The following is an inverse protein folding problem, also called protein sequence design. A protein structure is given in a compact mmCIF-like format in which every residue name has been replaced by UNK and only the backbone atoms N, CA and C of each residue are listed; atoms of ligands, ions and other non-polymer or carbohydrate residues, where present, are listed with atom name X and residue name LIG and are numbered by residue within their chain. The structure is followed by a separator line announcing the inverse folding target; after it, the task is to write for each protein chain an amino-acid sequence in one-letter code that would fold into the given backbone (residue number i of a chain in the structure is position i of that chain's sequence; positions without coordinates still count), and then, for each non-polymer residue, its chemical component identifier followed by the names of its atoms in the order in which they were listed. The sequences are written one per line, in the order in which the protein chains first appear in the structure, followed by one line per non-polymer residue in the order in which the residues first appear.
data_IF_727437874948
#
_entry.id   IF_727437874948
#
_cell.length_a   1.000
_cell.length_b   1.000
_cell.length_c   1.000
_cell.angle_alpha   90.00
_cell.angle_beta   90.00
_cell.angle_gamma   90.00
#
_symmetry.space_group_name_H-M   'P 1'
#
loop_
_entity.id
_entity.type
_entity.pdbx_description
1 polymer ?
#
# COMPACT_ATOMS: atom_id res chain seq x y z
N UNK A 1 0.45 18.04 -15.60
CA UNK A 1 0.07 18.43 -16.81
C UNK A 1 0.50 16.78 -18.02
N UNK A 2 0.12 17.30 -18.70
CA UNK A 2 0.55 16.32 -19.72
C UNK A 2 1.34 16.50 -21.11
N UNK A 3 2.54 16.12 -21.72
CA UNK A 3 3.18 15.98 -22.73
C UNK A 3 3.18 15.32 -23.87
N UNK A 4 3.26 15.26 -24.96
CA UNK A 4 3.36 14.32 -25.84
C UNK A 4 5.03 14.94 -26.78
N UNK A 5 5.24 13.55 -27.57
CA UNK A 5 6.35 13.94 -28.14
C UNK A 5 5.90 12.73 -29.68
N UNK A 6 6.06 13.48 -30.72
CA UNK A 6 6.61 13.16 -31.61
C UNK A 6 7.89 12.64 -32.83
N UNK A 7 8.96 12.70 -31.71
CA UNK A 7 10.50 12.05 -31.90
C UNK A 7 11.35 11.02 -31.06
N UNK A 8 10.19 10.15 -31.26
CA UNK A 8 10.35 8.69 -29.94
C UNK A 8 10.84 9.19 -29.01
N UNK A 9 10.21 10.14 -28.37
CA UNK A 9 10.60 10.32 -26.80
C UNK A 9 11.78 11.19 -26.09
N UNK A 10 12.17 12.00 -27.81
CA UNK A 10 13.85 13.02 -27.25
C UNK A 10 13.35 14.37 -26.88
N UNK A 11 12.16 14.79 -27.74
CA UNK A 11 11.53 16.14 -27.20
C UNK A 11 9.93 15.75 -27.01
N UNK A 12 9.33 16.85 -25.40
CA UNK A 12 8.18 16.47 -25.37
C UNK A 12 7.88 17.60 -24.83
N UNK A 13 6.64 18.53 -25.62
CA UNK A 13 6.21 19.38 -25.71
C UNK A 13 4.70 19.45 -24.83
N UNK A 14 4.56 20.52 -24.63
CA UNK A 14 3.16 20.82 -23.69
C UNK A 14 1.41 19.85 -24.68
N UNK A 15 1.02 19.05 -24.09
CA UNK A 15 -0.62 18.88 -25.30
C UNK A 15 -1.73 20.24 -24.49
N UNK A 16 -1.72 20.81 -26.00
CA UNK A 16 -2.89 22.08 -25.63
C UNK A 16 -3.87 21.83 -25.13
N UNK A 17 -4.48 23.04 -24.17
CA UNK A 17 -6.01 23.04 -23.63
C UNK A 17 -5.98 22.62 -22.47
N UNK A 18 -4.75 22.64 -21.80
CA UNK A 18 -4.52 22.74 -20.32
C UNK A 18 -5.02 24.13 -19.51
N UNK A 19 -5.64 24.40 -18.77
CA UNK A 19 -6.23 25.42 -18.16
C UNK A 19 -5.61 25.80 -16.87
N UNK A 20 -6.08 26.80 -16.46
CA UNK A 20 -5.70 26.81 -14.29
C UNK A 20 -6.83 26.12 -13.99
N UNK A 21 -6.15 25.51 -12.89
CA UNK A 21 -6.64 25.00 -11.48
C UNK A 21 -7.08 26.31 -10.65
N UNK A 22 -8.27 26.62 -10.16
CA UNK A 22 -8.59 27.56 -9.37
C UNK A 22 -7.98 26.82 -7.98
N UNK A 23 -8.38 25.41 -7.33
CA UNK A 23 -8.02 24.76 -6.50
C UNK A 23 -6.81 24.21 -6.47
N UNK A 24 -5.80 23.52 -7.49
CA UNK A 24 -4.23 23.60 -7.06
C UNK A 24 -3.19 24.72 -7.87
N UNK A 25 -4.20 25.91 -8.13
CA UNK A 25 -3.54 27.25 -8.53
C UNK A 25 -2.13 27.11 -9.96
N UNK A 26 -2.73 25.81 -10.14
CA UNK A 26 -1.47 25.66 -11.86
C UNK A 26 -2.35 25.16 -12.84
N UNK A 27 -1.68 25.29 -14.24
CA UNK A 27 -2.33 24.59 -15.35
C UNK A 27 -2.52 23.20 -15.48
N UNK A 28 -3.78 22.63 -16.04
CA UNK A 28 -3.79 21.38 -15.63
C UNK A 28 -4.54 20.51 -16.63
N UNK A 29 -4.29 19.49 -17.53
CA UNK A 29 -4.75 19.01 -18.26
C UNK A 29 -5.56 17.76 -17.67
N UNK A 30 -5.49 17.40 -16.93
CA UNK A 30 -6.24 16.56 -15.88
C UNK A 30 -6.07 16.73 -14.56
N UNK A 31 -6.94 17.02 -13.76
CA UNK A 31 -7.27 17.34 -12.30
C UNK A 31 -8.79 17.20 -11.73
N UNK A 32 -8.56 16.20 -10.37
CA UNK A 32 -9.73 15.71 -10.04
C UNK A 32 -10.79 16.94 -9.59
N UNK A 33 -10.43 17.94 -9.73
CA UNK A 33 -10.88 19.37 -8.98
C UNK A 33 -11.60 19.98 -10.13
N UNK A 34 -11.67 19.62 -11.68
CA UNK A 34 -11.39 19.75 -12.59
C UNK A 34 -12.91 19.18 -13.55
N UNK A 35 -12.44 17.90 -13.36
CA UNK A 35 -13.95 16.68 -13.98
C UNK A 35 -13.93 15.73 -12.61
N UNK A 36 -15.14 15.75 -13.73
CA UNK A 36 -16.69 15.29 -12.83
C UNK A 36 -17.14 14.06 -13.52
N UNK A 37 -16.63 13.92 -14.80
CA UNK A 37 -16.88 13.16 -16.23
C UNK A 37 -15.84 12.49 -17.18
N UNK A 38 -15.81 11.67 -17.79
CA UNK A 38 -14.91 10.85 -18.74
C UNK A 38 -14.71 12.09 -19.77
N UNK A 39 -13.59 12.62 -20.26
CA UNK A 39 -13.23 13.48 -21.57
C UNK A 39 -11.86 12.54 -21.86
N UNK A 40 -12.80 12.75 -23.69
CA UNK A 40 -11.82 12.54 -24.48
C UNK A 40 -10.69 13.68 -24.55
N UNK A 41 -9.37 12.77 -24.74
CA UNK A 41 -8.36 13.62 -25.00
C UNK A 41 -7.59 13.09 -26.70
N UNK A 42 -7.67 14.09 -27.46
CA UNK A 42 -6.91 14.33 -28.81
C UNK A 42 -5.80 14.21 -28.18
N UNK A 43 -4.50 13.04 -28.78
CA UNK A 43 -3.46 13.36 -29.22
C UNK A 43 -2.74 13.89 -30.42
N UNK A 44 -2.10 14.64 -30.61
CA UNK A 44 -1.61 15.06 -31.93
C UNK A 44 -1.41 13.91 -33.09
N UNK A 45 -1.42 14.18 -34.23
CA UNK A 45 -0.79 13.25 -35.37
C UNK A 45 0.74 13.00 -35.05
N UNK A 46 1.11 11.61 -35.45
CA UNK A 46 2.22 10.95 -34.66
C UNK A 46 2.64 11.22 -33.61
N UNK A 47 2.03 11.50 -32.36
CA UNK A 47 2.38 11.44 -31.05
C UNK A 47 2.91 9.54 -30.92
N UNK A 48 4.17 9.93 -30.52
CA UNK A 48 4.67 8.59 -30.42
C UNK A 48 5.17 7.68 -28.80
N UNK A 49 4.84 9.13 -27.78
CA UNK A 49 4.88 8.63 -25.92
C UNK A 49 4.20 10.32 -25.62
N UNK A 50 3.30 10.33 -24.47
CA UNK A 50 3.17 10.53 -23.56
C UNK A 50 3.78 10.91 -22.54
N UNK A 51 3.66 11.88 -22.11
CA UNK A 51 4.39 11.96 -20.39
C UNK A 51 3.56 12.71 -19.62
N UNK A 52 3.07 12.21 -18.74
CA UNK A 52 1.78 12.64 -17.42
C UNK A 52 2.97 12.94 -16.18
N UNK A 53 2.65 14.37 -16.43
CA UNK A 53 3.65 15.40 -14.94
C UNK A 53 2.30 15.32 -13.89
N UNK A 54 2.66 15.29 -12.67
CA UNK A 54 2.08 15.85 -11.56
C UNK A 54 1.69 17.39 -11.62
N UNK A 55 0.94 18.05 -11.28
CA UNK A 55 1.08 19.89 -10.93
C UNK A 55 1.90 19.84 -9.72
N UNK A 56 2.62 20.38 -9.51
CA UNK A 56 3.40 21.03 -8.57
C UNK A 56 2.86 21.71 -7.61
N UNK A 57 2.35 21.18 -6.31
CA UNK A 57 1.59 22.27 -5.41
C UNK A 57 1.96 23.47 -5.28
N UNK A 58 1.57 24.67 -5.83
CA UNK A 58 1.95 25.70 -5.27
C UNK A 58 1.43 26.27 -3.79
N UNK A 59 2.01 26.15 -2.73
CA UNK A 59 2.39 25.74 -0.88
C UNK A 59 1.78 27.17 -0.97
N UNK A 60 2.48 28.32 -1.22
CA UNK A 60 1.76 29.89 -1.00
C UNK A 60 0.40 30.23 -1.59
N UNK A 61 0.10 29.46 -2.28
CA UNK A 61 -1.27 29.60 -2.54
C UNK A 61 -2.50 28.41 -1.60
N UNK A 62 -1.86 27.10 -1.60
CA UNK A 62 -2.51 26.48 -0.30
C UNK A 62 -2.47 27.67 1.10
N UNK A 63 -1.26 27.91 1.82
CA UNK A 63 -1.10 28.71 2.69
C UNK A 63 -2.04 29.75 2.54
N UNK A 64 -1.96 30.78 1.85
CA UNK A 64 -3.14 31.55 1.54
C UNK A 64 -4.58 31.56 2.09
N UNK A 65 -4.57 30.32 1.15
CA UNK A 65 -6.17 29.58 1.53
C UNK A 65 -6.77 29.70 2.64
N UNK A 66 -5.52 28.76 3.49
CA UNK A 66 -5.57 28.58 4.71
C UNK A 66 -5.66 29.77 5.47
N UNK A 67 -5.43 31.04 5.44
CA UNK A 67 -4.91 31.80 6.04
C UNK A 67 -6.07 33.16 5.90
N UNK A 68 -6.23 32.47 4.85
CA UNK A 68 -7.79 33.58 4.40
C UNK A 68 -9.26 32.78 5.00
N UNK A 69 -9.40 31.13 5.19
CA UNK A 69 -10.36 30.81 5.96
C UNK A 69 -10.45 30.96 7.30
N UNK A 70 -9.42 31.14 7.96
CA UNK A 70 -9.04 31.00 9.26
C UNK A 70 -9.75 32.72 9.66
N UNK A 71 -9.30 33.97 9.01
CA UNK A 71 -9.61 34.93 8.96
C UNK A 71 -11.25 35.32 9.06
N UNK A 72 -11.63 34.65 8.29
CA UNK A 72 -12.93 34.51 7.59
C UNK A 72 -13.53 34.10 8.84
N UNK A 73 -13.20 32.96 10.19
CA UNK A 73 -13.90 32.45 10.85
C UNK A 73 -14.00 33.36 12.16
N UNK A 74 -13.14 34.54 12.20
CA UNK A 74 -12.47 35.76 13.15
C UNK A 74 -13.60 36.85 12.71
N UNK A 75 -14.14 36.84 11.95
CA UNK A 75 -14.58 38.48 11.89
C UNK A 75 -16.12 38.22 12.02
N UNK A 76 -16.44 37.39 12.20
CA UNK A 76 -18.42 36.71 12.16
C UNK A 76 -18.91 37.10 14.15
N UNK A 77 -18.53 37.96 14.49
CA UNK A 77 -19.51 38.44 15.30
C UNK A 77 -19.02 39.96 15.40
N UNK A 78 -20.38 40.52 16.06
CA UNK A 78 -20.27 42.24 15.92
C UNK A 78 -21.03 43.01 14.76
N UNK A 79 -21.94 42.99 14.27
CA UNK A 79 -23.09 43.79 14.35
C UNK A 79 -24.42 43.70 14.06
N UNK A 80 -25.60 43.49 14.22
CA UNK A 80 -26.93 43.66 14.16
C UNK A 80 -27.65 44.86 12.84
N UNK A 81 -28.63 44.29 12.16
CA UNK A 81 -30.13 44.56 11.67
C UNK A 81 -30.05 45.47 10.75
N UNK A 82 -30.49 44.22 9.44
CA UNK A 82 -32.00 44.41 8.69
C UNK A 82 -31.85 44.08 7.83
N UNK A 83 -32.29 42.13 8.01
CA UNK A 83 -32.78 41.56 6.83
C UNK A 83 -33.07 40.09 6.84
N UNK A 84 -33.86 40.12 7.63
CA UNK A 84 -34.39 38.76 8.49
C UNK A 84 -35.50 38.26 8.03
N UNK A 85 -35.24 37.32 6.77
CA UNK A 85 -36.30 36.03 6.19
C UNK A 85 -35.84 35.14 5.21
N UNK A 86 -35.12 34.51 5.13
CA UNK A 86 -34.85 33.40 4.10
C UNK A 86 -33.28 32.90 4.42
N UNK A 87 -32.86 31.93 5.92
CA UNK A 87 -31.72 31.49 6.38
C UNK A 87 -31.88 31.16 7.88
N UNK A 88 -33.01 30.52 8.49
CA UNK A 88 -33.01 29.92 9.50
C UNK A 88 -33.80 28.54 9.59
N UNK A 89 -32.68 27.68 8.74
CA UNK A 89 -32.58 25.85 8.61
C UNK A 89 -31.28 25.16 8.68
N UNK A 90 -30.46 25.49 8.53
CA UNK A 90 -28.99 24.94 8.73
C UNK A 90 -28.15 24.87 9.42
N UNK A 91 -28.59 25.62 10.67
CA UNK A 91 -27.41 25.89 11.47
C UNK A 91 -26.76 25.07 13.10
N UNK A 92 -27.47 23.98 12.88
CA UNK A 92 -27.39 23.12 14.22
C UNK A 92 -26.21 22.51 14.28
N UNK A 93 -25.32 22.13 12.92
CA UNK A 93 -24.87 20.77 12.38
C UNK A 93 -23.18 21.71 12.40
N UNK A 94 -22.48 22.63 13.02
CA UNK A 94 -21.28 23.23 12.75
C UNK A 94 -20.91 23.69 14.18
N UNK A 95 -21.05 22.86 15.14
CA UNK A 95 -20.25 22.94 16.72
C UNK A 95 -19.94 21.96 16.85
N UNK A 96 -18.95 20.93 16.22
CA UNK A 96 -17.74 20.30 16.69
C UNK A 96 -16.67 20.12 15.75
N UNK A 97 -15.80 21.35 15.19
CA UNK A 97 -14.95 20.64 14.66
C UNK A 97 -13.83 21.66 14.80
N UNK A 98 -12.68 21.26 15.44
CA UNK A 98 -11.26 21.24 15.99
C UNK A 98 -10.45 20.96 15.07
N UNK A 99 -10.62 22.04 14.35
CA UNK A 99 -9.06 22.18 13.58
C UNK A 99 -7.96 21.11 12.79
N UNK A 100 -8.27 19.76 12.94
CA UNK A 100 -7.61 18.91 12.11
C UNK A 100 -8.29 18.38 11.00
N UNK A 101 -7.30 18.99 9.47
CA UNK A 101 -7.33 18.62 7.90
C UNK A 101 -7.59 16.59 8.22
N UNK A 102 -8.75 16.52 8.71
CA UNK A 102 -8.99 14.79 8.74
C UNK A 102 -8.73 14.54 7.21
N UNK A 103 -7.28 13.31 6.36
CA UNK A 103 -7.78 12.73 5.59
C UNK A 103 -9.15 12.19 5.14
N UNK A 104 -9.29 11.96 3.94
CA UNK A 104 -10.54 11.14 3.87
C UNK A 104 -10.31 9.91 4.00
N UNK A 105 -11.14 8.59 3.90
CA UNK A 105 -10.33 7.82 3.74
C UNK A 105 -9.88 6.82 2.28
N UNK A 106 -10.26 7.18 1.54
CA UNK A 106 -9.68 7.39 0.40
C UNK A 106 -8.56 7.66 -0.35
N UNK A 107 -8.32 9.15 0.64
CA UNK A 107 -6.62 9.22 0.27
C UNK A 107 -5.92 8.98 0.91
N UNK A 108 -6.49 8.16 2.20
CA UNK A 108 -5.38 7.61 3.43
C UNK A 108 -4.99 6.11 2.02
N UNK A 109 -5.85 5.34 1.93
CA UNK A 109 -6.32 4.39 0.95
C UNK A 109 -5.06 4.58 -0.13
N UNK A 110 -5.38 5.40 -0.82
CA UNK A 110 -4.99 5.88 -2.15
C UNK A 110 -3.07 6.03 -2.04
N UNK A 111 -2.96 6.79 -1.15
CA UNK A 111 -1.65 6.85 -0.35
C UNK A 111 -1.21 5.89 -0.46
N UNK A 112 -1.66 5.10 0.60
CA UNK A 112 -1.26 4.09 1.36
C UNK A 112 -0.69 2.97 0.39
N UNK A 113 -1.13 3.10 -1.27
CA UNK A 113 -1.41 2.16 -1.92
C UNK A 113 0.27 2.45 -2.72
N UNK A 114 0.26 3.85 -3.30
CA UNK A 114 1.72 4.51 -3.54
C UNK A 114 2.51 4.20 -2.52
N UNK A 115 3.09 4.38 -1.09
CA UNK A 115 3.82 4.17 -0.14
C UNK A 115 4.01 2.66 -0.62
N UNK A 116 3.20 1.46 -0.26
CA UNK A 116 3.25 0.28 -0.59
C UNK A 116 3.93 0.16 -1.79
N UNK A 117 3.56 0.72 -2.86
CA UNK A 117 4.31 0.32 -4.35
C UNK A 117 6.24 0.90 -4.60
N UNK A 118 6.27 1.53 -3.21
CA UNK A 118 7.32 2.50 -3.24
C UNK A 118 8.27 1.75 -2.39
N UNK A 119 7.88 1.10 -1.51
CA UNK A 119 8.56 -0.11 -1.02
C UNK A 119 8.96 -1.20 -1.62
N UNK A 120 7.85 -1.65 -2.52
CA UNK A 120 8.25 -2.70 -3.29
C UNK A 120 9.11 -2.70 -4.39
N UNK A 121 9.28 -1.50 -4.76
CA UNK A 121 10.08 -1.21 -5.77
C UNK A 121 11.68 -1.24 -5.13
N UNK A 122 11.68 -0.53 -3.84
CA UNK A 122 12.73 -0.35 -2.95
C UNK A 122 13.21 -1.93 -2.69
N UNK A 123 12.25 -2.57 -2.35
CA UNK A 123 12.63 -4.21 -2.16
C UNK A 123 13.59 -5.10 -3.21
N UNK A 124 12.73 -4.60 -4.64
CA UNK A 124 13.41 -5.05 -5.94
C UNK A 124 14.85 -4.60 -6.43
N UNK A 125 14.32 -3.49 -6.13
CA UNK A 125 15.51 -2.18 -6.68
C UNK A 125 17.57 -2.94 -6.05
N UNK A 126 18.43 -2.05 -6.97
CA UNK A 126 19.48 -1.73 -6.05
C UNK A 126 20.00 -1.27 -4.72
N UNK A 127 18.76 -0.40 -4.98
CA UNK A 127 19.07 0.95 -3.85
C UNK A 127 19.22 0.45 -2.07
N UNK A 128 20.07 0.90 -1.64
CA UNK A 128 20.42 0.42 0.10
C UNK A 128 18.74 1.12 0.66
N UNK A 129 18.14 0.28 0.86
CA UNK A 129 17.31 0.83 2.10
C UNK A 129 17.71 0.46 3.34
N UNK A 130 17.03 1.73 3.57
CA UNK A 130 17.29 1.80 5.46
C UNK A 130 16.14 1.09 6.16
N UNK A 131 15.43 1.98 7.31
CA UNK A 131 14.34 1.30 7.89
C UNK A 131 12.61 1.35 6.98
N UNK A 132 11.95 0.69 7.27
CA UNK A 132 10.71 1.24 6.64
C UNK A 132 9.93 2.38 6.23
N UNK A 133 10.29 3.10 7.98
CA UNK A 133 10.21 4.47 8.67
C UNK A 133 10.57 5.54 7.78
N UNK A 134 11.88 5.12 7.14
CA UNK A 134 13.00 6.54 6.48
C UNK A 134 12.66 6.29 5.29
N UNK A 135 11.47 4.96 4.60
CA UNK A 135 11.12 4.44 3.20
C UNK A 135 9.81 6.00 3.47
N UNK A 136 9.02 5.23 4.19
CA UNK A 136 7.99 6.43 5.00
C UNK A 136 8.13 7.65 4.73
N UNK A 137 8.97 8.24 5.60
CA UNK A 137 9.60 9.34 5.54
C UNK A 137 9.92 10.42 3.90
N UNK A 138 10.84 9.61 3.29
CA UNK A 138 11.43 9.80 2.00
C UNK A 138 9.99 9.66 0.97
N UNK A 139 9.42 8.92 1.20
CA UNK A 139 8.09 8.96 0.49
C UNK A 139 7.29 10.11 0.64
N UNK A 140 7.19 11.13 1.80
CA UNK A 140 6.59 12.31 1.99
C UNK A 140 7.49 13.66 1.62
N UNK A 141 8.59 13.66 1.92
CA UNK A 141 9.94 14.57 1.94
C UNK A 141 9.79 14.65 -0.26
N UNK A 142 9.91 13.10 -0.65
CA UNK A 142 9.91 13.10 -2.25
C UNK A 142 8.58 13.76 -2.53
N UNK A 143 7.07 14.01 -1.44
CA UNK A 143 6.17 13.89 -2.69
C UNK A 143 5.41 15.75 -2.00
N UNK A 144 6.28 15.86 -1.22
CA UNK A 144 5.74 17.62 -0.90
C UNK A 144 6.88 18.54 -0.77
N UNK A 145 8.00 18.32 -1.03
CA UNK A 145 9.37 18.79 -1.50
C UNK A 145 10.01 20.03 -0.49
N UNK A 146 8.93 20.06 0.32
CA UNK A 146 9.03 20.94 1.99
C UNK A 146 8.77 20.90 2.84
N UNK A 147 10.05 20.86 3.76
CA UNK A 147 9.93 19.77 4.60
C UNK A 147 8.80 19.82 5.88
N UNK A 148 8.42 20.70 6.60
CA UNK A 148 7.85 21.04 7.06
C UNK A 148 6.44 20.86 6.85
N UNK A 149 5.98 20.40 5.59
CA UNK A 149 4.58 20.09 4.75
C UNK A 149 4.72 18.58 4.53
N UNK A 150 6.21 18.05 4.47
CA UNK A 150 6.46 16.62 4.29
C UNK A 150 5.68 15.90 5.60
N UNK A 151 6.23 16.69 6.63
CA UNK A 151 6.18 16.30 8.68
C UNK A 151 4.58 16.92 8.60
N UNK A 152 4.17 17.56 8.47
CA UNK A 152 2.51 17.59 8.78
C UNK A 152 1.82 16.80 8.04
N UNK A 153 2.45 16.49 6.62
CA UNK A 153 1.09 15.56 5.85
C UNK A 153 1.26 14.24 6.50
N UNK A 154 3.01 13.64 7.03
CA UNK A 154 3.31 12.14 7.75
C UNK A 154 1.95 12.16 9.02
N UNK A 155 1.94 13.47 9.38
CA UNK A 155 1.37 13.20 10.96
C UNK A 155 0.02 12.72 10.12
N UNK A 156 -0.77 13.80 9.69
CA UNK A 156 -1.92 13.63 9.20
C UNK A 156 -2.68 12.27 8.62
N UNK A 157 -1.35 11.67 7.69
CA UNK A 157 -1.69 10.81 7.34
C UNK A 157 -1.35 9.28 8.14
N UNK A 158 -0.40 9.45 9.05
CA UNK A 158 -0.44 8.41 10.47
C UNK A 158 -1.75 8.59 11.65
N UNK A 159 -2.06 10.10 11.54
CA UNK A 159 -3.69 9.99 12.38
C UNK A 159 -4.68 9.23 11.53
N UNK A 160 -4.29 9.38 10.10
CA UNK A 160 -5.51 9.01 9.40
C UNK A 160 -5.37 7.37 9.09
N UNK A 161 -4.14 6.75 9.25
CA UNK A 161 -3.97 5.47 9.03
C UNK A 161 -4.65 4.95 10.42
N UNK A 162 -4.50 5.30 11.59
CA UNK A 162 -4.54 4.59 13.19
C UNK A 162 -6.25 4.96 12.44
N UNK A 163 -6.59 5.34 12.32
CA UNK A 163 -8.57 5.93 12.42
C UNK A 163 -9.05 4.77 11.70
N UNK A 164 -8.54 4.56 10.76
CA UNK A 164 -9.10 3.87 9.17
C UNK A 164 -8.63 2.50 9.07
N UNK A 165 -8.12 2.09 9.87
CA UNK A 165 -6.90 0.84 9.86
C UNK A 165 -8.05 -0.43 10.51
N UNK A 166 -9.27 -0.28 11.51
CA UNK A 166 -10.01 -1.05 11.54
C UNK A 166 -11.43 -1.58 10.26
N UNK A 167 -11.30 -0.16 9.29
CA UNK A 167 -12.03 -0.43 8.29
C UNK A 167 -11.42 -0.95 7.00
N UNK A 168 -9.67 -1.11 6.99
CA UNK A 168 -9.35 -1.56 5.85
C UNK A 168 -7.80 -2.58 5.86
N UNK A 169 -7.92 -3.56 5.41
CA UNK A 169 -7.05 -4.71 5.98
C UNK A 169 -5.53 -4.14 4.97
N UNK A 170 -5.72 -3.58 4.13
CA UNK A 170 -4.78 -2.92 3.64
C UNK A 170 -3.65 -1.49 4.46
N UNK A 171 -5.07 -0.81 4.99
CA UNK A 171 -4.30 -0.12 6.06
C UNK A 171 -4.00 -0.57 7.40
N UNK A 172 -4.32 -1.49 7.96
CA UNK A 172 -4.42 -2.24 9.04
C UNK A 172 -3.12 -3.00 8.43
N UNK A 173 -2.46 -4.14 7.71
CA UNK A 173 -1.24 -4.45 7.30
C UNK A 173 0.01 -3.37 7.28
N UNK A 174 -0.38 -2.17 6.57
CA UNK A 174 0.53 -1.49 6.99
C UNK A 174 1.18 -0.55 8.15
N UNK A 175 -0.17 -0.35 8.73
CA UNK A 175 -0.17 0.09 10.19
C UNK A 175 0.49 -1.43 11.56
N UNK A 176 0.50 -1.97 11.07
CA UNK A 176 1.16 -3.46 12.10
C UNK A 176 2.44 -3.36 11.50
N UNK A 177 2.61 -2.83 10.28
CA UNK A 177 4.08 -3.22 9.26
C UNK A 177 4.87 -2.10 10.40
N UNK A 178 4.75 -0.79 9.97
CA UNK A 178 5.02 0.02 11.04
C UNK A 178 5.17 0.44 12.35
N UNK A 179 4.13 -0.51 13.31
CA UNK A 179 3.94 -0.54 14.66
C UNK A 179 5.39 -1.78 14.87
N UNK A 180 6.05 -2.69 14.42
CA UNK A 180 6.94 -3.60 14.11
C UNK A 180 6.23 -4.92 14.45
N UNK A 181 4.75 -4.69 14.22
CA UNK A 181 4.08 -6.23 14.77
C UNK A 181 4.09 -7.27 13.75
N UNK A 182 4.18 -6.76 12.49
CA UNK A 182 4.45 -7.45 11.25
C UNK A 182 5.72 -6.97 10.18
N UNK A 183 6.49 -8.12 10.31
CA UNK A 183 7.52 -7.40 9.09
C UNK A 183 7.18 -7.38 7.96
N UNK A 184 7.83 -6.14 7.54
CA UNK A 184 8.02 -5.75 5.93
C UNK A 184 7.94 -6.76 5.26
N UNK A 185 8.62 -7.81 5.25
CA UNK A 185 8.98 -8.86 4.23
C UNK A 185 7.18 -9.06 4.11
N UNK A 186 6.42 -9.02 4.74
CA UNK A 186 4.59 -9.45 4.64
C UNK A 186 4.42 -9.29 2.97
N UNK A 187 5.11 -7.44 2.92
CA UNK A 187 4.30 -7.00 1.70
C UNK A 187 4.68 -7.99 0.39
N UNK A 188 5.52 -8.33 0.57
CA UNK A 188 6.13 -9.26 -0.75
C UNK A 188 5.34 -10.70 -0.74
N UNK A 189 5.28 -11.01 0.65
CA UNK A 189 4.68 -12.31 0.49
C UNK A 189 3.22 -11.88 0.39
N UNK A 190 2.45 -11.27 0.48
CA UNK A 190 1.35 -10.64 0.21
C UNK A 190 0.81 -10.26 -1.59
N UNK A 191 1.95 -10.11 -2.03
CA UNK A 191 2.32 -9.81 -4.02
C UNK A 191 1.72 -10.87 -4.29
N UNK A 192 3.02 -12.19 -3.50
CA UNK A 192 2.88 -13.53 -4.44
C UNK A 192 1.60 -13.94 -4.63
N UNK A 193 0.87 -14.12 -3.24
CA UNK A 193 -0.40 -15.05 -3.36
C UNK A 193 -1.00 -13.92 -4.48
N UNK A 194 -1.49 -12.80 -4.58
CA UNK A 194 -1.84 -11.86 -5.41
C UNK A 194 -1.80 -12.46 -6.87
N UNK A 195 0.19 -12.35 -7.16
CA UNK A 195 0.42 -13.08 -8.60
C UNK A 195 -0.09 -14.49 -8.79
N UNK A 196 -0.44 -15.50 -7.48
CA UNK A 196 -0.95 -16.88 -8.19
C UNK A 196 -2.28 -17.08 -7.90
N UNK A 197 -3.23 -15.73 -7.13
CA UNK A 197 -4.74 -15.77 -7.39
C UNK A 197 -4.83 -15.40 -9.00
N UNK A 198 -4.20 -14.82 -9.28
CA UNK A 198 -4.84 -13.71 -10.51
C UNK A 198 -4.40 -14.90 -11.85
N UNK A 199 -3.71 -16.11 -11.89
CA UNK A 199 -3.29 -16.95 -12.79
C UNK A 199 -4.86 -17.92 -12.31
N UNK A 200 -5.79 -18.38 -11.28
CA UNK A 200 -6.09 -19.29 -10.80
C UNK A 200 -7.45 -19.19 -11.00
N UNK A 201 -8.13 -20.04 -11.72
CA UNK A 201 -9.47 -20.18 -12.16
C UNK A 201 -10.46 -20.18 -10.61
N UNK A 202 -10.90 -19.36 -10.21
CA UNK A 202 -11.72 -19.34 -8.45
C UNK A 202 -12.96 -18.60 -8.61
N UNK A 203 -13.87 -19.74 -9.26
CA UNK A 203 -15.79 -19.60 -9.34
C UNK A 203 -15.78 -20.19 -8.37
N UNK A 204 -15.53 -21.16 -7.64
CA UNK A 204 -16.69 -21.37 -6.47
C UNK A 204 -15.82 -22.39 -5.63
N UNK A 205 -16.27 -22.99 -4.51
CA UNK A 205 -15.95 -23.56 -3.58
C UNK A 205 -14.88 -24.88 -3.84
N UNK A 206 -15.59 -25.68 -4.51
CA UNK A 206 -14.36 -26.18 -5.23
C UNK A 206 -12.83 -26.04 -5.81
N UNK A 207 -12.98 -24.95 -6.35
CA UNK A 207 -11.41 -24.33 -6.84
C UNK A 207 -11.25 -23.97 -5.90
N UNK A 208 -11.83 -23.34 -4.66
CA UNK A 208 -11.12 -23.23 -3.18
C UNK A 208 -10.41 -24.16 -2.75
N UNK A 209 -11.50 -25.32 -2.62
CA UNK A 209 -10.63 -26.39 -1.86
C UNK A 209 -9.48 -27.02 -2.71
N UNK A 210 -9.44 -27.35 -3.98
CA UNK A 210 -8.30 -27.61 -4.74
C UNK A 210 -6.72 -26.36 -4.81
N UNK A 211 -7.51 -24.91 -4.45
CA UNK A 211 -6.26 -24.33 -4.20
C UNK A 211 -5.60 -24.72 -2.65
N UNK A 212 -6.30 -25.24 -1.61
CA UNK A 212 -6.00 -25.29 -0.07
C UNK A 212 -5.25 -26.77 -0.18
N UNK A 213 -5.68 -27.74 -1.27
CA UNK A 213 -4.77 -28.79 -1.25
C UNK A 213 -3.44 -28.42 -1.83
N UNK A 214 -3.43 -27.51 -3.15
CA UNK A 214 -2.61 -27.40 -3.43
C UNK A 214 -1.47 -26.48 -2.45
N UNK A 215 -2.20 -25.49 -2.20
CA UNK A 215 -1.26 -24.55 -1.52
C UNK A 215 -0.30 -24.92 0.03
N UNK A 216 -1.27 -25.23 0.56
CA UNK A 216 -1.43 -26.07 2.43
C UNK A 216 -1.19 -27.53 1.94
N UNK A 217 -0.24 -27.94 1.22
CA UNK A 217 -0.45 -29.47 1.08
C UNK A 217 -0.20 -30.22 2.64
N UNK A 218 0.83 -29.35 3.10
CA UNK A 218 1.62 -29.95 4.69
C UNK A 218 0.11 -30.02 5.96
N UNK A 219 -1.15 -29.50 5.53
CA UNK A 219 -1.84 -29.83 6.77
C UNK A 219 -2.52 -31.06 6.55
N UNK A 220 -3.65 -31.63 7.56
CA UNK A 220 -4.15 -32.83 6.77
C UNK A 220 -5.26 -32.14 6.69
N UNK A 221 -6.16 -33.27 6.38
CA UNK A 221 -7.90 -33.25 5.80
C UNK A 221 -8.40 -32.12 6.88
N UNK A 222 -8.45 -32.72 7.90
CA UNK A 222 -9.27 -32.13 8.83
C UNK A 222 -9.14 -30.77 9.21
N UNK A 223 -7.79 -30.27 9.32
CA UNK A 223 -7.72 -29.08 8.81
C UNK A 223 -7.57 -28.31 7.74
N UNK A 224 -7.47 -28.37 6.60
CA UNK A 224 -8.13 -28.41 5.51
C UNK A 224 -9.43 -27.92 5.25
N UNK A 225 -9.97 -28.89 6.19
CA UNK A 225 -11.65 -28.65 6.04
C UNK A 225 -12.09 -27.40 6.93
N UNK A 226 -11.34 -27.70 8.49
CA UNK A 226 -11.67 -26.36 9.38
C UNK A 226 -11.62 -25.05 8.19
N UNK A 227 -10.46 -24.69 7.53
CA UNK A 227 -10.14 -23.75 6.68
C UNK A 227 -10.57 -23.52 5.72
N UNK A 228 -11.44 -24.40 5.31
CA UNK A 228 -12.05 -24.45 4.03
C UNK A 228 -14.06 -23.98 4.72
N UNK A 229 -13.99 -24.22 5.53
CA UNK A 229 -15.57 -23.86 6.58
C UNK A 229 -15.24 -22.36 7.09
N UNK A 230 -14.22 -21.67 7.56
CA UNK A 230 -13.91 -20.77 8.21
C UNK A 230 -14.10 -19.44 7.18
N UNK A 231 -13.48 -19.90 6.24
CA UNK A 231 -13.33 -19.37 4.64
C UNK A 231 -15.15 -19.13 4.24
N UNK A 232 -15.64 -20.13 4.18
CA UNK A 232 -17.35 -20.18 3.27
C UNK A 232 -17.67 -18.81 4.10
N UNK A 233 -17.73 -19.24 5.85
CA UNK A 233 -18.23 -18.22 6.96
C UNK A 233 -17.92 -16.77 6.19
N UNK A 234 -16.96 -16.67 5.97
CA UNK A 234 -15.92 -14.99 6.06
C UNK A 234 -16.25 -14.55 5.00
N UNK A 235 -16.30 -15.61 3.64
CA UNK A 235 -16.40 -14.58 2.72
C UNK A 235 -18.63 -14.74 1.72
N UNK A 236 -18.76 -15.49 2.76
CA UNK A 236 -20.63 -15.57 2.90
C UNK A 236 -20.81 -16.55 1.82
N UNK A 237 -20.03 -17.30 1.09
CA UNK A 237 -20.11 -18.60 0.08
C UNK A 237 -20.22 -17.92 -1.27
N UNK A 238 -19.05 -16.87 -1.04
CA UNK A 238 -18.75 -16.21 -2.59
C UNK A 238 -17.17 -16.24 -2.48
N UNK A 239 -16.98 -17.39 -3.65
CA UNK A 239 -15.38 -16.89 -4.28
C UNK A 239 -15.08 -16.32 -5.26
N UNK A 240 -14.08 -15.78 -5.01
CA UNK A 240 -13.06 -14.74 -5.85
C UNK A 240 -11.47 -14.48 -5.61
N UNK A 241 -10.93 -14.40 -6.12
CA UNK A 241 -9.12 -14.17 -6.02
C UNK A 241 -9.56 -13.19 -4.95
N UNK A 242 -9.87 -12.00 -5.21
CA UNK A 242 -10.37 -11.01 -4.17
C UNK A 242 -10.57 -10.94 -2.61
N UNK A 243 -11.82 -12.12 -2.52
CA UNK A 243 -12.28 -12.52 -1.71
C UNK A 243 -11.19 -13.54 -0.82
N UNK A 244 -10.56 -14.49 -1.29
CA UNK A 244 -9.43 -15.52 -1.25
C UNK A 244 -7.97 -14.59 -0.47
N UNK A 245 -8.11 -13.39 -1.12
CA UNK A 245 -6.85 -12.43 -0.78
C UNK A 245 -6.69 -11.81 0.75
N UNK A 246 -7.98 -11.19 0.64
CA UNK A 246 -8.66 -10.88 1.79
C UNK A 246 -9.17 -12.05 2.74
N UNK A 247 -9.37 -13.05 2.85
CA UNK A 247 -9.29 -13.73 3.91
C UNK A 247 -7.90 -14.48 3.94
N UNK A 248 -7.18 -14.20 3.39
CA UNK A 248 -5.33 -14.31 3.53
C UNK A 248 -4.85 -13.57 4.77
N UNK A 249 -4.89 -11.63 4.31
CA UNK A 249 -4.75 -10.78 4.85
C UNK A 249 -5.68 -11.23 5.71
N UNK A 250 -6.50 -11.43 6.15
CA UNK A 250 -7.37 -11.52 7.39
C UNK A 250 -6.80 -12.76 8.60
N UNK A 251 -5.97 -14.27 7.99
CA UNK A 251 -5.09 -14.58 8.91
C UNK A 251 -3.90 -14.13 8.97
N UNK A 252 -2.95 -13.32 8.42
CA UNK A 252 -2.01 -12.91 8.45
C UNK A 252 -2.43 -11.68 10.16
N UNK A 253 -3.10 -11.20 9.28
CA UNK A 253 -3.40 -10.10 10.51
C UNK A 253 -3.90 -10.10 12.14
N UNK A 254 -4.38 -11.92 12.06
CA UNK A 254 -4.53 -12.61 13.42
C UNK A 254 -3.47 -13.36 13.57
N UNK A 255 -2.61 -13.61 13.02
CA UNK A 255 -1.06 -14.05 13.27
C UNK A 255 -1.47 -15.75 12.58
N UNK A 256 -2.49 -16.29 12.01
CA UNK A 256 -2.93 -17.71 12.44
C UNK A 256 -3.34 -18.10 10.15
N UNK A 257 -2.44 -17.34 9.55
CA UNK A 257 -1.63 -18.07 8.33
C UNK A 257 -0.80 -19.10 8.59
N UNK A 258 -1.53 -19.90 8.02
CA UNK A 258 -0.83 -21.16 8.04
C UNK A 258 0.57 -22.27 7.55
N UNK A 259 0.81 -21.39 6.60
CA UNK A 259 2.34 -21.29 5.76
C UNK A 259 3.38 -20.83 6.76
N UNK A 260 3.04 -19.25 7.54
CA UNK A 260 4.30 -18.16 8.11
C UNK A 260 3.94 -19.16 9.54
N UNK A 261 3.16 -20.08 9.97
CA UNK A 261 3.52 -21.03 10.85
C UNK A 261 4.27 -22.50 10.79
N UNK A 262 3.64 -22.71 9.22
CA UNK A 262 5.11 -24.34 9.30
C UNK A 262 6.04 -23.62 9.23
N UNK A 263 6.33 -22.53 8.08
CA UNK A 263 7.73 -22.25 8.18
C UNK A 263 7.97 -22.04 9.41
N UNK A 264 7.35 -21.58 10.53
CA UNK A 264 7.94 -20.83 11.70
C UNK A 264 8.76 -22.19 12.25
N UNK A 265 7.31 -23.36 12.20
CA UNK A 265 7.88 -24.55 13.33
C UNK A 265 9.15 -25.39 12.77
N UNK A 266 9.27 -25.42 11.16
CA UNK A 266 10.46 -25.99 10.82
C UNK A 266 11.36 -25.26 10.79
N UNK A 267 11.56 -23.80 10.78
CA UNK A 267 12.92 -23.21 11.34
C UNK A 267 13.48 -23.36 12.49
N UNK A 268 12.11 -23.53 13.40
CA UNK A 268 12.76 -23.61 15.03
C UNK A 268 13.12 -24.66 15.08
N UNK A 269 13.37 -25.99 14.63
CA UNK A 269 14.29 -27.07 14.33
C UNK A 269 15.51 -27.04 14.12
N UNK A 270 15.93 -25.51 13.19
CA UNK A 270 17.34 -25.65 13.10
C UNK A 270 17.98 -24.35 13.91
N UNK A 271 17.19 -24.17 14.88
CA UNK A 271 17.59 -22.90 15.90
C UNK A 271 18.43 -23.65 16.94
N UNK A 272 19.66 -23.49 16.93
CA UNK A 272 20.79 -24.24 18.20
C UNK A 272 20.51 -23.16 19.33
N UNK A 273 20.29 -22.23 19.40
CA UNK A 273 20.05 -21.06 20.65
C UNK A 273 18.82 -21.00 20.79
N UNK A 274 18.04 -21.36 22.57
CA UNK A 274 16.66 -20.88 22.44
C UNK A 274 16.05 -19.67 22.68
N UNK A 275 16.69 -18.72 21.58
CA UNK A 275 16.31 -17.02 21.61
C UNK A 275 15.55 -16.71 20.82
N UNK A 276 14.74 -17.58 20.01
CA UNK A 276 13.68 -17.05 19.10
C UNK A 276 13.91 -16.79 17.70
N UNK A 277 15.35 -16.43 17.77
CA UNK A 277 16.62 -15.62 16.61
C UNK A 277 17.09 -16.87 15.91
N UNK A 278 17.02 -16.34 14.77
CA UNK A 278 18.17 -17.03 13.85
C UNK A 278 18.99 -16.20 13.69
N UNK A 279 20.33 -16.50 13.71
CA UNK A 279 21.98 -15.97 13.01
C UNK A 279 21.85 -16.14 11.25
N UNK A 280 22.67 -15.30 10.72
CA UNK A 280 22.70 -15.14 8.84
C UNK A 280 22.67 -17.23 8.72
N UNK A 281 23.77 -17.62 9.61
CA UNK A 281 24.39 -18.84 9.53
C UNK A 281 23.27 -19.58 9.71
N UNK A 282 22.77 -19.84 10.63
CA UNK A 282 21.68 -21.04 11.11
C UNK A 282 20.17 -20.74 10.26
N UNK A 283 19.88 -19.79 9.41
CA UNK A 283 18.99 -19.56 8.52
C UNK A 283 19.24 -20.19 7.29
N UNK A 284 21.07 -20.21 6.31
CA UNK A 284 21.16 -20.19 5.46
C UNK A 284 21.29 -21.58 5.88
N UNK A 285 21.99 -22.40 6.65
CA UNK A 285 21.85 -23.82 6.92
C UNK A 285 20.64 -24.44 6.70
N UNK A 286 19.44 -24.22 7.59
CA UNK A 286 17.85 -24.49 7.44
C UNK A 286 17.44 -24.33 5.81
N UNK A 287 18.04 -23.50 5.32
CA UNK A 287 17.70 -22.55 3.70
C UNK A 287 18.23 -23.81 2.84
N UNK A 288 19.38 -24.44 3.24
CA UNK A 288 20.04 -25.65 2.20
C UNK A 288 19.55 -26.76 2.69
N UNK A 289 19.14 -27.22 3.88
CA UNK A 289 18.19 -28.38 4.21
C UNK A 289 17.12 -28.54 3.43
N UNK A 290 16.45 -27.23 3.56
CA UNK A 290 15.01 -27.11 2.78
C UNK A 290 14.96 -27.36 1.19
N UNK A 291 16.57 -27.91 1.01
CA UNK A 291 16.22 -27.77 -0.41
C UNK A 291 15.59 -26.51 -1.43
N UNK A 292 15.67 -25.62 -0.88
CA UNK A 292 15.16 -24.72 -1.57
C UNK A 292 16.21 -23.95 -2.79
N UNK A 293 16.57 -24.08 -3.75
CA UNK A 293 16.91 -24.16 -4.96
C UNK A 293 17.39 -22.47 -4.87
N UNK A 294 17.73 -21.71 -4.31
CA UNK A 294 18.36 -19.93 -4.57
C UNK A 294 19.22 -19.83 -4.58
N UNK A 295 19.55 -19.13 -5.35
CA UNK A 295 21.29 -19.03 -5.86
C UNK A 295 21.37 -17.78 -3.98
N UNK A 296 22.54 -18.57 -3.15
CA UNK A 296 23.23 -18.33 -1.95
C UNK A 296 23.72 -16.77 -1.68
N UNK A 297 24.34 -16.16 -3.01
CA UNK A 297 24.14 -14.52 -2.94
C UNK A 297 23.01 -13.78 -2.98
N UNK A 298 21.72 -13.82 -3.25
CA UNK A 298 20.64 -13.47 -3.53
C UNK A 298 19.95 -13.39 -2.35
N UNK A 299 19.89 -14.69 -1.92
CA UNK A 299 19.76 -15.16 -0.01
C UNK A 299 20.56 -13.88 0.60
N UNK A 300 21.10 -13.87 0.58
CA UNK A 300 22.35 -13.50 1.80
C UNK A 300 22.08 -12.09 1.34
N UNK A 301 21.93 -11.33 0.14
CA UNK A 301 21.53 -9.97 0.02
C UNK A 301 20.12 -9.25 0.27
N UNK A 302 19.00 -10.49 0.67
CA UNK A 302 17.73 -10.51 0.35
C UNK A 302 17.81 -10.59 2.08
N UNK A 303 18.33 -11.44 2.77
CA UNK A 303 18.49 -11.34 4.28
C UNK A 303 19.08 -10.45 5.15
N UNK A 304 20.38 -10.02 4.36
CA UNK A 304 20.48 -8.79 4.76
C UNK A 304 19.53 -7.38 4.42
N UNK A 305 18.63 -7.16 3.35
CA UNK A 305 18.16 -6.36 3.30
C UNK A 305 17.14 -5.80 4.00
N UNK A 306 16.39 -7.26 5.05
CA UNK A 306 15.38 -7.65 5.70
C UNK A 306 15.50 -7.28 6.80
N UNK A 307 16.96 -7.55 7.26
CA UNK A 307 17.17 -7.02 8.51
C UNK A 307 17.63 -5.89 8.94
N UNK A 308 18.44 -4.66 7.55
CA UNK A 308 18.28 -3.47 7.38
C UNK A 308 16.51 -2.81 7.52
N UNK A 309 15.79 -3.61 7.09
CA UNK A 309 14.75 -2.65 6.81
C UNK A 309 13.40 -2.82 8.45
N UNK A 310 14.21 -3.90 9.13
CA UNK A 310 13.56 -4.09 10.78
C UNK A 310 14.82 -3.32 11.45
N UNK A 311 15.94 -2.66 11.35
CA UNK A 311 16.81 -2.04 11.92
C UNK A 311 17.37 -2.90 13.06
N UNK A 312 17.35 -4.60 12.80
CA UNK A 312 17.64 -5.69 13.88
C UNK A 312 19.00 -6.08 13.58
N UNK A 313 19.54 -6.79 14.34
CA UNK A 313 20.69 -7.62 13.99
C UNK A 313 20.35 -8.94 13.68
N UNK A 314 19.25 -9.23 14.39
CA UNK A 314 18.91 -10.89 14.16
C UNK A 314 17.40 -11.27 13.65
N UNK A 315 17.43 -12.27 12.74
CA UNK A 315 16.28 -12.21 12.28
C UNK A 315 15.33 -13.05 13.08
N UNK A 316 13.54 -12.89 13.38
CA UNK A 316 13.06 -13.23 13.75
C UNK A 316 12.78 -14.63 13.20
N UNK A 317 12.21 -15.81 13.44
CA UNK A 317 11.67 -17.36 13.24
C UNK A 317 10.89 -16.45 12.19
N UNK A 318 9.66 -15.46 12.71
CA UNK A 318 8.62 -15.20 12.19
C UNK A 318 9.17 -14.43 10.63
N UNK A 319 10.03 -13.24 10.60
CA UNK A 319 11.09 -12.92 9.71
C UNK A 319 11.20 -14.04 8.17
N UNK A 320 12.29 -15.11 8.71
CA UNK A 320 12.57 -15.95 8.33
C UNK A 320 12.01 -16.58 7.33
N UNK A 321 10.66 -17.08 8.11
CA UNK A 321 9.10 -17.89 7.43
C UNK A 321 8.99 -17.39 6.18
N UNK A 322 8.51 -15.87 6.30
CA UNK A 322 8.16 -15.17 5.34
C UNK A 322 9.03 -14.64 3.64
N UNK A 323 10.40 -14.50 4.47
CA UNK A 323 11.47 -14.17 3.59
C UNK A 323 11.16 -15.95 2.83
N UNK A 324 11.55 -17.01 3.13
CA UNK A 324 11.70 -18.36 2.93
C UNK A 324 10.63 -18.21 1.23
N UNK A 325 8.89 -18.39 1.56
CA UNK A 325 8.24 -18.53 0.85
C UNK A 325 8.23 -17.71 -0.42
N UNK A 326 8.96 -15.96 -0.09
CA UNK A 326 8.67 -15.32 -1.59
C UNK A 326 9.83 -16.23 -2.46
N UNK A 327 10.67 -16.36 -2.34
CA UNK A 327 11.35 -17.45 -3.10
C UNK A 327 11.22 -18.56 -3.71
N UNK A 328 10.01 -19.41 -3.44
CA UNK A 328 9.79 -20.76 -3.00
C UNK A 328 8.39 -20.62 -4.89
N UNK A 329 8.63 -19.70 -5.23
CA UNK A 329 7.62 -19.05 -6.35
C UNK A 329 8.31 -18.61 -7.50
N UNK A 330 9.45 -19.28 -7.90
CA UNK A 330 10.87 -18.43 -8.51
C UNK A 330 10.44 -18.73 -10.23
N UNK A 331 9.18 -18.78 -10.56
CA UNK A 331 8.72 -18.79 -11.78
C UNK A 331 8.06 -17.44 -12.49
N UNK A 332 7.83 -16.09 -11.42
CA UNK A 332 6.77 -14.75 -12.18
C UNK A 332 8.27 -13.86 -12.23
N UNK A 333 7.72 -13.12 -13.57
CA UNK A 333 8.81 -12.04 -13.94
C UNK A 333 8.12 -10.68 -13.86
N UNK A 334 9.19 -9.70 -13.65
CA UNK A 334 9.19 -8.63 -13.04
C UNK A 334 8.60 -7.48 -13.22
N UNK A 335 7.13 -6.86 -13.62
CA UNK A 335 6.39 -6.16 -14.24
C UNK A 335 5.01 -5.78 -14.06
N UNK A 336 4.03 -7.52 -13.86
CA UNK A 336 2.87 -7.00 -13.68
C UNK A 336 2.11 -7.12 -12.31
N UNK A 337 3.16 -6.77 -11.43
CA UNK A 337 2.86 -6.67 -9.87
C UNK A 337 2.36 -5.42 -9.49
N UNK A 338 2.74 -4.04 -10.43
CA UNK A 338 2.81 -2.86 -10.09
C UNK A 338 1.02 -2.39 -10.05
N UNK A 339 0.82 -3.14 -11.66
CA UNK A 339 -0.52 -2.09 -11.75
C UNK A 339 -1.65 -3.29 -11.07
N UNK A 340 -1.09 -4.73 -10.40
CA UNK A 340 -2.28 -5.27 -9.90
C UNK A 340 -3.09 -4.99 -8.14
N UNK A 341 -1.35 -4.20 -7.90
CA UNK A 341 -1.50 -3.68 -6.23
C UNK A 341 -2.67 -2.88 -6.37
N UNK A 342 -2.96 -1.79 -7.42
CA UNK A 342 -3.82 -0.44 -8.11
C UNK A 342 -5.12 -0.94 -7.92
N UNK A 343 -5.22 -2.63 -8.41
CA UNK A 343 -6.48 -3.26 -9.14
C UNK A 343 -7.46 -3.58 -8.07
N UNK A 344 -6.51 -3.99 -6.90
CA UNK A 344 -7.35 -5.11 -5.81
C UNK A 344 -7.60 -4.20 -4.59
N UNK A 345 -7.84 -2.61 -4.93
CA UNK A 345 -7.76 -1.26 -4.16
C UNK A 345 -9.19 -0.89 -4.45
N UNK A 346 -9.92 -1.45 -5.81
CA UNK A 346 -10.92 -1.38 -5.79
C UNK A 346 -11.96 -2.22 -5.24
N UNK A 347 -11.35 -3.17 -3.74
CA UNK A 347 -12.45 -3.47 -2.97
C UNK A 347 -13.26 -3.15 -2.45
N UNK A 348 -13.96 -2.19 -2.59
CA UNK A 348 -15.02 -2.01 -1.30
C UNK A 348 -16.66 -2.51 -1.96
#
# INVERSE_FOLDING_TARGET
MIYTSSDNGRIFEELPGADMCHSCAEKTLLCPHKFRESRLIRLPQNCTHIKICRPQVHLSAVQAKIEASKSMSLVGTIHGNHTAKIAQRSLDSTRSQSGATSWAMELCVSVTQQLVATIVLQLEGKSKISQIQDSVWEFFRKRYIQEEISRRGLEDYLCALRRYAPDSQVLHLLGSILTHDLDPSILCYVLLHIESLLVSPLSDLGHFQFFLQKHYQFLEETERDSLLLEFTVYSEKCVSPSRVMSFILHLILQHREPLIIECQDELSTHLKTQTGHLTVEELAGALDEMCLRTDKTQMESFIQRSLTLTGRNLITLHSSARILKSRMTDKFSDLHILCNVLHLTKIN
#
